data_IF_731004804864
#
_entry.id   IF_731004804864
#
_cell.length_a   1.000
_cell.length_b   1.000
_cell.length_c   1.000
_cell.angle_alpha   90.00
_cell.angle_beta   90.00
_cell.angle_gamma   90.00
#
_symmetry.space_group_name_H-M   'P 1'
#
loop_
_entity.id
_entity.type
_entity.pdbx_description
1 polymer ?
#
# COMPACT_ATOMS: atom_id res chain seq x y z
N UNK A 1 -6.58 13.41 14.49
CA UNK A 1 -4.99 13.05 13.99
C UNK A 1 -3.97 12.97 15.32
N UNK A 2 -3.86 14.12 16.49
CA UNK A 2 -3.64 14.02 17.67
C UNK A 2 -3.79 12.58 18.69
N UNK A 3 -4.89 12.72 18.61
CA UNK A 3 -5.65 11.47 19.24
C UNK A 3 -5.37 10.01 18.79
N UNK A 4 -5.40 9.84 17.12
CA UNK A 4 -4.56 8.62 16.62
C UNK A 4 -3.28 8.32 17.34
N UNK A 5 -2.30 9.48 17.27
CA UNK A 5 -1.20 9.04 17.52
C UNK A 5 -1.05 8.45 19.52
N UNK A 6 -1.94 9.44 20.28
CA UNK A 6 -1.91 9.19 21.60
C UNK A 6 -2.75 7.41 21.51
N UNK A 7 -3.50 7.35 21.06
CA UNK A 7 -4.12 6.34 21.21
C UNK A 7 -2.75 4.90 20.63
N UNK A 8 -2.52 4.81 19.55
CA UNK A 8 -1.12 4.22 19.60
C UNK A 8 -0.22 4.39 20.75
N UNK A 9 0.10 5.39 21.13
CA UNK A 9 0.89 4.88 22.20
C UNK A 9 0.56 4.29 23.30
N UNK A 10 -0.45 4.19 23.82
CA UNK A 10 -1.08 3.73 24.87
C UNK A 10 -1.41 2.49 24.59
N UNK A 11 -1.96 1.91 23.17
CA UNK A 11 -1.93 0.42 23.13
C UNK A 11 -0.52 -0.13 22.73
N UNK A 12 0.09 0.20 22.19
CA UNK A 12 1.35 -0.28 22.18
C UNK A 12 2.52 -0.41 23.52
N UNK A 13 2.24 0.67 24.46
CA UNK A 13 3.25 1.21 25.42
C UNK A 13 3.86 -0.82 25.81
N UNK A 14 3.22 -1.66 26.02
CA UNK A 14 3.60 -2.89 26.39
C UNK A 14 4.68 -3.91 24.89
N UNK A 15 4.82 -3.28 23.95
CA UNK A 15 5.59 -3.76 22.97
C UNK A 15 6.75 -2.80 22.77
N UNK A 16 6.38 -1.38 22.96
CA UNK A 16 7.57 -0.24 23.46
C UNK A 16 8.61 -1.01 24.39
N UNK A 17 7.65 -1.56 25.72
CA UNK A 17 8.79 -1.78 26.28
C UNK A 17 9.17 -2.80 26.34
N UNK A 18 8.39 -4.22 25.72
CA UNK A 18 9.10 -5.10 25.38
C UNK A 18 10.80 -5.13 24.55
N UNK A 19 10.44 -4.13 23.54
CA UNK A 19 11.31 -3.78 22.53
C UNK A 19 12.65 -3.25 23.16
N UNK A 20 12.50 -2.88 24.58
CA UNK A 20 13.88 -2.26 24.99
C UNK A 20 14.29 -3.33 26.07
N UNK A 21 13.52 -4.37 26.59
CA UNK A 21 14.39 -4.91 27.90
C UNK A 21 13.71 -6.47 27.64
N UNK A 22 12.55 -6.96 26.20
CA UNK A 22 12.40 -7.89 26.17
C UNK A 22 11.72 -8.41 27.41
N UNK A 23 10.63 -9.59 26.18
CA UNK A 23 9.87 -10.32 27.08
C UNK A 23 9.52 -11.68 26.46
N UNK A 24 9.21 -12.13 27.80
CA UNK A 24 9.10 -13.33 27.41
C UNK A 24 7.18 -14.17 27.05
N UNK A 25 7.54 -14.96 25.50
CA UNK A 25 6.39 -14.98 24.67
C UNK A 25 6.19 -16.44 24.37
N UNK A 26 4.96 -16.92 24.84
CA UNK A 26 5.01 -18.18 24.04
C UNK A 26 4.79 -18.32 22.24
N UNK A 27 5.45 -19.06 22.03
CA UNK A 27 5.29 -18.86 20.17
C UNK A 27 3.89 -20.37 20.31
N UNK A 28 3.86 -20.56 19.22
CA UNK A 28 2.26 -21.24 18.34
C UNK A 28 2.66 -22.85 18.95
N UNK A 29 3.56 -23.55 19.21
CA UNK A 29 4.26 -24.79 19.81
C UNK A 29 4.00 -24.24 21.73
N UNK A 30 3.82 -23.21 22.23
CA UNK A 30 3.69 -23.08 23.31
C UNK A 30 5.28 -22.89 24.07
N UNK A 31 6.16 -22.85 23.21
CA UNK A 31 7.44 -23.19 23.89
C UNK A 31 7.57 -21.40 24.16
N UNK A 32 8.37 -20.87 25.64
CA UNK A 32 8.35 -19.48 25.63
C UNK A 32 9.64 -19.17 25.11
N UNK A 33 9.39 -18.41 24.61
CA UNK A 33 10.96 -17.48 23.87
C UNK A 33 10.93 -16.51 24.51
N UNK A 34 12.49 -15.95 25.06
CA UNK A 34 12.74 -14.38 24.87
C UNK A 34 12.64 -13.33 23.78
N UNK A 35 11.77 -12.82 23.55
CA UNK A 35 11.77 -12.32 22.16
C UNK A 35 11.49 -10.23 22.57
N UNK A 36 11.96 -9.77 21.34
CA UNK A 36 11.77 -7.87 21.33
C UNK A 36 11.03 -7.76 20.22
N UNK A 37 9.84 -6.92 20.69
CA UNK A 37 9.15 -6.81 19.44
C UNK A 37 9.48 -5.09 18.88
N UNK A 38 10.37 -4.85 18.07
CA UNK A 38 10.44 -4.18 17.16
C UNK A 38 9.40 -3.41 16.30
N UNK A 39 9.21 -2.05 16.11
CA UNK A 39 8.24 -1.49 14.45
C UNK A 39 8.77 -2.54 13.71
N UNK A 40 8.50 -3.02 12.91
CA UNK A 40 9.50 -3.72 11.54
C UNK A 40 8.43 -2.73 10.39
N UNK A 41 6.83 -3.27 10.60
CA UNK A 41 6.09 -2.63 9.46
C UNK A 41 5.12 -2.35 10.04
N UNK A 42 4.21 -1.39 9.69
CA UNK A 42 2.64 -0.88 9.74
C UNK A 42 2.26 -0.77 8.08
N UNK A 43 1.34 -1.91 8.11
CA UNK A 43 1.02 -2.14 6.83
C UNK A 43 -0.63 -0.90 6.59
N UNK A 44 -0.72 -0.25 5.74
CA UNK A 44 -1.08 1.21 5.28
C UNK A 44 -1.61 1.19 3.94
N UNK A 45 -2.91 1.95 3.95
CA UNK A 45 -3.12 2.70 2.76
C UNK A 45 -2.13 4.04 2.65
N UNK A 46 -1.64 5.10 1.57
CA UNK A 46 -1.61 6.12 1.40
C UNK A 46 -1.51 7.38 2.89
N UNK A 47 -2.60 7.13 2.61
CA UNK A 47 -3.59 8.34 3.28
C UNK A 47 -3.30 8.15 5.31
N UNK A 48 -3.03 6.79 5.25
CA UNK A 48 -2.90 6.26 6.88
C UNK A 48 -1.52 6.41 7.00
N UNK A 49 -0.44 6.17 6.10
CA UNK A 49 0.75 6.15 6.01
C UNK A 49 1.32 7.96 6.09
N UNK A 50 0.44 8.73 5.64
CA UNK A 50 0.74 10.07 6.09
C UNK A 50 0.53 10.28 7.39
N UNK A 51 -0.61 9.81 7.44
CA UNK A 51 -1.18 10.27 9.15
C UNK A 51 -0.18 9.73 10.15
N UNK A 52 0.57 8.62 9.51
CA UNK A 52 1.29 7.97 10.78
C UNK A 52 3.01 8.68 10.41
N UNK A 53 3.24 9.27 9.68
CA UNK A 53 4.38 10.03 9.15
C UNK A 53 4.01 11.22 9.59
N UNK A 54 2.47 11.87 10.05
CA UNK A 54 2.90 13.39 10.51
C UNK A 54 2.69 14.40 9.32
N UNK A 55 2.40 13.85 8.19
CA UNK A 55 2.81 14.69 6.55
C UNK A 55 1.35 15.23 6.42
N UNK A 56 1.65 16.32 5.61
CA UNK A 56 -0.03 16.94 4.86
C UNK A 56 0.45 15.59 3.41
N UNK A 57 -0.89 16.38 2.53
CA UNK A 57 -1.19 15.63 1.10
C UNK A 57 0.24 15.94 0.29
N UNK A 58 0.09 16.84 0.28
CA UNK A 58 1.41 17.35 -0.40
C UNK A 58 2.68 16.93 -0.20
N UNK A 59 3.08 16.14 0.48
CA UNK A 59 4.37 15.51 1.15
C UNK A 59 4.40 14.13 1.21
N UNK A 60 5.75 13.41 1.16
CA UNK A 60 5.71 11.96 0.99
C UNK A 60 5.78 11.72 2.36
N UNK A 61 5.02 10.22 2.37
CA UNK A 61 5.21 9.71 4.21
C UNK A 61 6.88 8.95 4.24
N UNK A 62 7.78 8.77 3.12
CA UNK A 62 8.44 7.84 3.11
C UNK A 62 10.03 8.51 2.86
N UNK A 63 9.57 9.63 1.69
CA UNK A 63 10.83 10.60 1.48
C UNK A 63 10.53 12.03 1.92
N UNK A 64 11.58 12.99 1.74
CA UNK A 64 11.50 14.80 1.63
C UNK A 64 10.75 14.92 0.96
N UNK A 65 10.31 14.21 -0.43
CA UNK A 65 9.96 14.77 -1.59
C UNK A 65 8.52 15.84 -1.39
N UNK A 66 8.32 16.83 -1.95
CA UNK A 66 7.40 17.77 -1.67
C UNK A 66 6.17 17.34 -3.20
N UNK A 67 5.12 17.49 -3.05
CA UNK A 67 4.22 17.26 -4.35
C UNK A 67 5.05 17.81 -5.65
N UNK A 68 5.53 18.77 -5.61
CA UNK A 68 6.27 19.00 -6.89
C UNK A 68 6.96 18.21 -7.68
N UNK A 69 7.60 17.12 -6.70
CA UNK A 69 8.43 16.56 -7.21
C UNK A 69 8.17 15.15 -7.29
N UNK A 70 6.63 14.73 -7.28
CA UNK A 70 6.61 13.62 -7.07
C UNK A 70 6.17 13.20 -8.28
N UNK A 71 6.47 13.40 -9.61
CA UNK A 71 6.91 12.90 -10.66
C UNK A 71 7.64 12.55 -11.09
N UNK A 72 9.18 12.57 -10.68
CA UNK A 72 10.48 12.70 -10.95
C UNK A 72 10.92 11.78 -10.93
N UNK A 73 12.27 11.47 -11.87
CA UNK A 73 12.54 10.09 -11.43
C UNK A 73 14.10 10.21 -10.62
N UNK A 74 14.21 11.07 -10.62
CA UNK A 74 15.52 11.41 -9.37
C UNK A 74 14.98 11.67 -7.72
N UNK A 75 15.16 10.27 -6.86
CA UNK A 75 14.62 10.26 -5.41
C UNK A 75 14.65 11.27 -4.69
N UNK A 76 14.17 11.63 -3.60
CA UNK A 76 14.27 12.48 -2.73
C UNK A 76 14.68 11.82 -1.49
N UNK A 77 15.83 12.19 -0.28
CA UNK A 77 16.35 11.56 0.35
C UNK A 77 15.15 10.78 1.41
N UNK A 78 15.54 9.59 2.35
CA UNK A 78 14.79 9.50 3.27
C UNK A 78 14.24 10.29 4.07
N UNK A 79 12.67 10.23 4.39
CA UNK A 79 12.07 11.33 5.31
C UNK A 79 12.68 10.16 6.82
N UNK A 80 13.46 10.72 7.36
CA UNK A 80 14.25 10.00 8.73
C UNK A 80 13.46 10.53 9.90
N UNK A 81 13.26 9.58 11.00
CA UNK A 81 12.77 9.56 12.26
C UNK A 81 13.32 10.99 12.42
N UNK A 82 14.52 11.02 12.75
CA UNK A 82 15.10 12.24 13.39
C UNK A 82 14.90 13.50 12.48
N UNK A 83 14.53 13.76 10.91
CA UNK A 83 14.08 15.02 10.33
C UNK A 83 13.14 15.09 10.72
N UNK A 84 11.91 13.90 10.99
CA UNK A 84 10.65 14.32 11.49
C UNK A 84 10.50 15.16 12.49
N UNK A 85 11.34 14.67 13.33
CA UNK A 85 11.45 15.08 15.14
C UNK A 85 11.94 16.59 14.90
N UNK A 86 12.79 17.03 14.44
CA UNK A 86 13.54 18.16 13.87
C UNK A 86 12.97 19.37 13.70
N UNK A 87 11.73 18.87 12.61
CA UNK A 87 10.43 19.88 12.22
C UNK A 87 9.12 20.02 12.99
N UNK A 88 9.00 18.87 13.94
CA UNK A 88 8.25 19.07 15.15
C UNK A 88 8.68 19.85 15.92
N UNK A 89 10.17 19.73 16.32
CA UNK A 89 10.94 20.86 16.99
C UNK A 89 11.18 21.96 17.08
N UNK A 90 11.34 22.13 15.51
CA UNK A 90 10.91 23.75 15.00
C UNK A 90 9.37 24.46 15.14
N UNK A 91 8.69 23.72 14.89
CA UNK A 91 7.19 24.25 15.15
C UNK A 91 6.77 24.54 16.73
N UNK A 92 7.14 23.77 17.63
CA UNK A 92 6.99 23.87 18.88
C UNK A 92 7.58 24.89 19.79
N UNK A 93 9.04 25.58 18.61
CA UNK A 93 9.72 26.53 19.48
C UNK A 93 8.82 27.59 18.52
N UNK A 94 7.90 27.84 17.60
CA UNK A 94 7.15 28.38 16.97
C UNK A 94 5.51 29.06 17.75
N UNK A 95 5.05 27.63 18.16
CA UNK A 95 3.74 27.98 18.96
C UNK A 95 3.82 26.56 20.07
N UNK A 96 3.35 27.02 21.19
CA UNK A 96 2.84 26.01 21.86
C UNK A 96 1.70 24.74 21.32
N UNK A 97 2.49 23.84 20.96
CA UNK A 97 1.00 22.77 21.31
C UNK A 97 -0.09 22.37 21.91
N UNK A 98 0.03 23.64 23.27
CA UNK A 98 -1.25 23.28 23.66
C UNK A 98 -2.56 24.66 23.04
N UNK A 99 -1.72 25.78 21.85
CA UNK A 99 -2.36 26.05 20.94
C UNK A 99 -2.73 25.69 20.07
N UNK A 100 -3.66 24.71 19.73
CA UNK A 100 -3.85 23.90 18.65
C UNK A 100 -3.96 24.53 17.60
N UNK A 101 -4.16 26.16 17.24
CA UNK A 101 -4.72 26.31 16.35
C UNK A 101 -3.44 27.05 15.67
N UNK A 102 -2.71 27.66 16.25
CA UNK A 102 -1.51 28.54 16.38
C UNK A 102 -0.33 27.03 16.06
N UNK A 103 -0.11 25.71 16.99
CA UNK A 103 0.61 25.22 16.22
C UNK A 103 0.41 24.73 15.15
N UNK A 104 -0.96 23.90 14.75
CA UNK A 104 -1.66 23.29 13.39
C UNK A 104 -0.86 24.36 12.56
N UNK A 105 -0.80 25.56 12.31
CA UNK A 105 -0.66 26.68 11.23
C UNK A 105 0.95 26.32 11.50
N UNK A 106 1.86 26.60 12.34
CA UNK A 106 3.34 26.64 12.19
C UNK A 106 3.85 24.80 11.83
N UNK A 107 2.96 24.06 12.45
CA UNK A 107 3.13 22.79 11.74
C UNK A 107 3.12 22.81 10.26
N UNK A 108 1.60 23.27 9.30
CA UNK A 108 1.71 23.27 8.58
C UNK A 108 2.89 24.13 7.69
N UNK A 109 3.16 25.07 7.60
CA UNK A 109 4.34 25.72 7.23
C UNK A 109 5.35 24.81 6.91
N UNK A 110 5.52 23.91 7.89
CA UNK A 110 7.24 22.73 7.38
C UNK A 110 6.01 21.75 6.86
N UNK A 111 4.83 21.29 6.45
CA UNK A 111 4.91 20.39 5.80
C UNK A 111 4.15 19.42 6.77
N UNK A 112 3.86 19.43 7.72
CA UNK A 112 3.50 18.70 9.04
C UNK A 112 2.14 18.30 9.24
N UNK A 113 1.58 17.50 9.49
CA UNK A 113 0.45 17.42 10.30
C UNK A 113 0.18 18.45 12.25
N UNK A 114 -0.69 18.48 12.52
CA UNK A 114 -0.72 19.27 14.16
C UNK A 114 -0.72 18.44 14.94
N UNK A 115 0.34 17.48 14.83
CA UNK A 115 1.18 16.45 16.30
C UNK A 115 2.63 16.61 16.49
N UNK A 116 2.69 16.58 17.76
CA UNK A 116 3.98 16.94 18.67
C UNK A 116 4.28 15.61 19.09
N UNK A 117 3.80 14.43 19.38
CA UNK A 117 4.23 13.60 19.83
C UNK A 117 3.86 11.73 18.66
N UNK A 118 4.49 12.32 18.23
CA UNK A 118 4.55 10.33 17.06
C UNK A 118 4.41 9.56 18.10
N UNK A 119 3.54 8.39 17.98
CA UNK A 119 3.75 7.73 18.63
C UNK A 119 4.88 6.47 18.56
N UNK A 120 5.94 6.59 17.34
CA UNK A 120 6.76 5.32 17.06
C UNK A 120 7.89 6.65 17.62
N UNK A 121 8.03 7.78 18.19
CA UNK A 121 9.18 8.62 18.60
C UNK A 121 10.27 8.01 19.82
N UNK A 122 9.38 6.81 20.59
CA UNK A 122 10.09 5.86 21.78
C UNK A 122 10.08 4.94 21.44
N UNK A 123 9.97 4.73 20.20
CA UNK A 123 10.26 2.94 19.81
C UNK A 123 11.24 2.52 19.30
N UNK A 124 12.30 2.05 20.03
CA UNK A 124 13.36 1.60 19.75
C UNK A 124 13.86 2.30 18.39
N UNK A 125 14.34 1.76 17.20
CA UNK A 125 14.86 1.63 15.73
C UNK A 125 13.63 2.51 15.01
N UNK A 126 12.35 2.56 15.06
CA UNK A 126 11.37 3.33 14.63
C UNK A 126 11.67 3.83 13.63
N UNK A 127 11.69 3.39 12.29
CA UNK A 127 11.96 4.54 11.14
C UNK A 127 11.05 4.68 9.84
N UNK A 128 10.48 5.97 10.26
CA UNK A 128 8.74 6.09 9.42
C UNK A 128 9.55 5.73 8.12
N UNK A 129 10.83 6.65 7.15
CA UNK A 129 11.05 5.67 6.01
C UNK A 129 11.08 4.28 5.66
N UNK A 130 11.53 3.71 6.99
CA UNK A 130 11.40 1.77 6.70
C UNK A 130 10.08 0.97 6.96
N UNK A 131 9.51 1.19 7.96
CA UNK A 131 8.31 0.37 8.47
C UNK A 131 7.06 0.90 7.67
N UNK A 132 7.26 2.26 7.15
CA UNK A 132 5.95 2.63 5.99
C UNK A 132 5.91 1.86 4.88
N UNK A 133 6.13 0.41 4.56
CA UNK A 133 6.08 -0.44 3.76
C UNK A 133 5.12 -0.44 2.51
N UNK A 134 5.60 0.27 0.96
CA UNK A 134 4.58 -0.14 0.11
C UNK A 134 3.96 -1.03 -0.14
N UNK A 135 2.00 -1.01 0.01
CA UNK A 135 1.36 -1.84 0.16
C UNK A 135 0.96 -1.64 -1.13
N UNK A 136 1.09 -3.33 -1.49
CA UNK A 136 1.26 -3.77 -3.76
C UNK A 136 -0.23 -3.04 -4.00
N UNK A 137 -0.88 -3.22 -3.28
CA UNK A 137 -2.78 -3.29 -3.39
C UNK A 137 -2.89 -1.71 -3.74
N UNK A 138 -3.10 -1.24 -3.16
CA UNK A 138 -3.37 0.24 -2.65
C UNK A 138 -2.30 1.27 -3.77
N UNK A 139 -0.96 1.15 -3.77
CA UNK A 139 -0.22 1.83 -4.10
C UNK A 139 -0.25 1.44 -5.93
N UNK A 140 -0.12 -0.02 -5.86
CA UNK A 140 0.47 -0.22 -7.43
C UNK A 140 -0.76 -0.78 -8.16
N UNK A 141 -1.83 -1.38 -7.70
CA UNK A 141 -2.67 -2.22 -8.35
C UNK A 141 -3.95 -0.91 -8.77
N UNK A 142 -4.14 -0.59 -7.55
CA UNK A 142 -4.86 0.89 -7.59
C UNK A 142 -4.50 1.69 -8.35
N UNK A 143 -3.10 2.64 -8.30
CA UNK A 143 -2.52 2.74 -9.01
C UNK A 143 -3.17 3.13 -10.85
N UNK A 144 -3.20 2.09 -11.25
CA UNK A 144 -2.53 1.37 -12.48
C UNK A 144 -4.70 1.84 -13.58
N UNK A 145 -5.48 1.28 -12.36
CA UNK A 145 -6.47 1.46 -12.76
C UNK A 145 -6.95 2.66 -12.37
N UNK A 146 -6.32 3.70 -11.78
CA UNK A 146 -7.20 4.89 -11.36
C UNK A 146 -6.24 5.70 -12.26
N UNK A 147 -5.03 5.56 -12.59
CA UNK A 147 -3.79 6.30 -13.68
C UNK A 147 -4.09 5.60 -14.69
N UNK A 148 -3.57 4.76 -15.21
CA UNK A 148 -2.99 3.83 -16.70
C UNK A 148 -4.19 3.56 -17.04
N UNK A 149 -4.91 2.63 -17.15
CA UNK A 149 -6.60 2.77 -17.50
C UNK A 149 -7.39 4.23 -18.37
N UNK A 150 -7.01 5.05 -17.17
CA UNK A 150 -7.56 6.12 -17.49
C UNK A 150 -6.78 6.84 -18.68
N UNK A 151 -5.50 7.09 -18.71
CA UNK A 151 -4.38 7.62 -19.59
C UNK A 151 -4.70 7.00 -21.13
N UNK A 152 -4.98 5.79 -21.21
CA UNK A 152 -5.48 4.79 -22.09
C UNK A 152 -6.63 5.17 -23.08
N UNK A 153 -7.81 5.41 -22.00
CA UNK A 153 -9.11 5.78 -22.47
C UNK A 153 -9.06 7.01 -23.21
N UNK A 154 -8.36 8.02 -21.97
CA UNK A 154 -7.96 9.50 -22.79
C UNK A 154 -7.59 9.57 -24.87
N UNK A 155 -6.65 8.72 -24.55
CA UNK A 155 -5.78 8.08 -25.94
C UNK A 155 -6.13 7.92 -27.31
N UNK A 156 -6.96 6.53 -26.13
CA UNK A 156 -7.58 5.81 -27.40
C UNK A 156 -9.38 5.69 -27.85
N UNK A 157 -9.57 6.71 -26.67
CA UNK A 157 -11.56 6.38 -26.40
C UNK A 157 -11.82 5.22 -25.64
N UNK A 158 -12.66 4.99 -24.62
CA UNK A 158 -13.09 3.69 -24.12
C UNK A 158 -13.78 2.90 -25.22
N UNK A 159 -14.46 3.82 -26.11
CA UNK A 159 -15.39 2.55 -27.03
C UNK A 159 -13.97 1.43 -27.81
N UNK A 160 -13.37 2.01 -28.25
CA UNK A 160 -11.55 1.22 -29.00
C UNK A 160 -11.28 0.49 -27.88
N UNK A 161 -10.93 1.16 -26.64
CA UNK A 161 -10.19 -0.09 -25.45
C UNK A 161 -11.21 -0.84 -25.04
N UNK A 162 -12.25 -0.56 -25.32
CA UNK A 162 -13.50 -2.11 -24.90
C UNK A 162 -13.27 -3.07 -26.57
N UNK A 163 -13.27 -2.58 -27.38
CA UNK A 163 -13.41 -3.36 -28.93
C UNK A 163 -12.62 -4.27 -28.73
N UNK A 164 -11.34 -3.74 -28.50
CA UNK A 164 -9.99 -4.31 -28.23
C UNK A 164 -10.06 -5.71 -27.26
N UNK A 165 -10.22 -5.38 -25.94
CA UNK A 165 -10.27 -6.36 -25.01
C UNK A 165 -11.41 -7.67 -25.47
N UNK A 166 -12.57 -7.27 -26.13
CA UNK A 166 -13.80 -7.88 -26.25
C UNK A 166 -13.27 -8.91 -27.57
N UNK A 167 -12.02 -8.56 -28.76
CA UNK A 167 -11.69 -9.02 -29.39
C UNK A 167 -10.52 -10.27 -28.55
N UNK A 168 -9.93 -10.38 -27.81
CA UNK A 168 -9.06 -11.25 -26.87
C UNK A 168 -9.89 -12.35 -27.01
N UNK A 169 -9.11 -13.49 -27.76
CA UNK A 169 -9.81 -14.82 -27.52
C UNK A 169 -9.73 -15.55 -26.25
N UNK A 170 -10.96 -16.12 -25.54
CA UNK A 170 -11.10 -16.92 -24.46
C UNK A 170 -10.25 -17.93 -23.69
N UNK A 171 -9.68 -17.02 -23.50
CA UNK A 171 -7.94 -18.02 -22.14
C UNK A 171 -8.83 -18.78 -20.64
N UNK A 172 -8.06 -20.10 -20.54
CA UNK A 172 -8.33 -20.23 -18.85
C UNK A 172 -7.61 -19.67 -18.06
N UNK A 173 -8.18 -19.37 -17.31
CA UNK A 173 -6.98 -18.32 -15.93
C UNK A 173 -6.90 -16.74 -16.53
N UNK A 174 -7.56 -16.50 -17.52
CA UNK A 174 -8.48 -14.77 -17.54
C UNK A 174 -9.17 -14.54 -18.14
N UNK A 175 -9.35 -13.64 -17.40
CA UNK A 175 -10.69 -13.17 -17.64
C UNK A 175 -11.07 -12.56 -18.84
N UNK A 176 -12.23 -12.83 -19.64
CA UNK A 176 -12.80 -11.93 -20.72
C UNK A 176 -13.40 -11.58 -20.51
N UNK A 177 -13.48 -10.25 -21.38
CA UNK A 177 -14.31 -8.78 -20.85
C UNK A 177 -14.91 -8.47 -21.72
N UNK A 178 -16.09 -9.18 -22.19
CA UNK A 178 -17.04 -9.07 -22.78
C UNK A 178 -17.77 -8.00 -23.26
N UNK A 179 -17.70 -6.65 -22.07
CA UNK A 179 -18.43 -5.90 -22.14
C UNK A 179 -17.67 -4.67 -21.39
N UNK A 180 -16.06 -5.08 -21.76
CA UNK A 180 -15.15 -4.02 -21.92
C UNK A 180 -14.86 -3.50 -20.32
N UNK A 181 -14.12 -2.77 -20.43
CA UNK A 181 -13.96 -1.71 -18.72
C UNK A 181 -13.57 -0.56 -18.77
N UNK A 182 -13.95 0.15 -19.89
CA UNK A 182 -14.50 2.04 -20.11
C UNK A 182 -15.28 2.53 -19.16
N UNK A 183 -16.45 1.68 -18.58
CA UNK A 183 -17.48 2.28 -17.92
C UNK A 183 -17.00 1.40 -16.46
N UNK A 184 -16.68 1.21 -16.00
CA UNK A 184 -16.12 0.27 -14.50
C UNK A 184 -15.72 2.22 -13.16
N UNK A 185 -16.47 1.48 -12.89
CA UNK A 185 -16.28 2.65 -11.66
C UNK A 185 -15.81 1.91 -10.45
N UNK A 186 -15.89 1.06 -10.21
CA UNK A 186 -14.70 -0.44 -9.32
C UNK A 186 -15.05 -1.86 -9.68
N UNK A 187 -13.26 -2.24 -9.49
CA UNK A 187 -13.50 -3.25 -10.03
C UNK A 187 -12.71 -4.26 -8.85
N UNK A 188 -12.47 -5.71 -8.46
CA UNK A 188 -11.75 -6.15 -7.85
C UNK A 188 -10.31 -6.13 -8.06
N UNK A 189 -9.71 -6.46 -6.72
CA UNK A 189 -8.39 -6.94 -6.94
C UNK A 189 -7.76 -8.10 -8.05
N UNK A 190 -8.59 -8.72 -8.37
CA UNK A 190 -9.06 -9.34 -9.47
C UNK A 190 -8.46 -8.94 -10.84
N UNK A 191 -9.64 -8.56 -10.67
CA UNK A 191 -9.71 -7.27 -11.93
C UNK A 191 -8.49 -6.28 -12.52
N UNK A 192 -8.01 -5.75 -10.98
CA UNK A 192 -6.83 -5.06 -11.45
C UNK A 192 -5.42 -5.66 -12.32
N UNK A 193 -5.29 -7.16 -11.84
CA UNK A 193 -4.43 -7.83 -11.96
C UNK A 193 -4.64 -8.51 -13.52
N UNK A 194 -5.71 -8.90 -13.50
CA UNK A 194 -6.04 -9.23 -15.05
C UNK A 194 -5.39 -8.34 -15.98
N UNK A 195 -6.32 -7.15 -16.11
CA UNK A 195 -5.92 -5.99 -16.94
C UNK A 195 -4.32 -5.70 -17.33
N UNK A 196 -3.71 -5.65 -15.96
CA UNK A 196 -2.37 -5.66 -15.86
C UNK A 196 -1.65 -6.22 -17.10
N UNK A 197 -2.54 -7.73 -16.90
CA UNK A 197 -1.56 -8.27 -18.25
C UNK A 197 -1.75 -8.15 -19.31
N UNK A 198 -2.95 -7.71 -19.74
CA UNK A 198 -3.71 -7.73 -21.11
C UNK A 198 -2.83 -6.29 -21.64
N UNK A 199 -3.17 -4.97 -20.96
CA UNK A 199 -2.97 -3.92 -21.35
C UNK A 199 -1.91 -3.44 -22.39
N UNK A 200 -0.73 -4.28 -22.54
CA UNK A 200 0.21 -3.55 -23.56
C UNK A 200 -0.24 -4.36 -24.88
N UNK A 201 -0.72 -5.60 -24.97
CA UNK A 201 -1.02 -6.45 -26.50
C UNK A 201 -2.19 -5.73 -26.90
N UNK A 202 -3.67 -4.76 -25.71
CA UNK A 202 -4.84 -4.69 -26.03
C UNK A 202 -4.20 -3.29 -26.72
N UNK A 203 -3.13 -2.34 -26.44
CA UNK A 203 -3.66 -1.31 -26.94
C UNK A 203 -2.19 -0.94 -27.91
N UNK A 204 -1.47 -1.99 -28.31
CA UNK A 204 -0.47 -2.22 -29.33
C UNK A 204 -1.39 -1.91 -30.59
N UNK A 205 -0.28 -0.91 -31.81
CA UNK A 205 -0.92 -0.44 -32.83
C UNK A 205 -2.03 0.43 -32.57
N UNK A 206 -2.33 0.82 -31.48
CA UNK A 206 -3.26 1.93 -31.06
C UNK A 206 -3.02 3.18 -30.78
N UNK A 207 -1.82 3.02 -30.10
CA UNK A 207 -0.58 4.22 -29.74
C UNK A 207 0.86 4.04 -30.53
N UNK A 208 1.47 5.23 -29.89
CA UNK A 208 2.63 5.21 -30.71
C UNK A 208 3.40 3.92 -29.70
N UNK A 209 4.38 3.79 -30.59
CA UNK A 209 5.38 2.57 -29.99
C UNK A 209 6.26 3.67 -28.43
N UNK A 210 6.63 4.66 -28.62
CA UNK A 210 7.02 5.38 -27.37
C UNK A 210 5.99 5.48 -26.29
N UNK A 211 4.98 5.95 -26.25
CA UNK A 211 3.00 5.39 -25.41
C UNK A 211 3.16 4.04 -24.52
N UNK A 212 3.71 2.80 -26.03
CA UNK A 212 3.59 1.60 -25.59
C UNK A 212 4.87 1.11 -24.45
N UNK A 213 6.06 1.76 -25.60
CA UNK A 213 7.18 1.91 -24.39
C UNK A 213 7.28 2.03 -22.71
N UNK A 214 6.36 3.55 -22.42
CA UNK A 214 6.27 4.06 -21.39
C UNK A 214 5.16 3.20 -20.41
N UNK A 215 3.83 2.83 -21.03
CA UNK A 215 3.13 1.65 -20.68
C UNK A 215 3.44 0.07 -20.17
N UNK A 216 4.62 -0.03 -20.94
CA UNK A 216 5.38 -1.65 -20.98
C UNK A 216 5.92 -1.32 -19.28
N UNK A 217 6.88 -0.46 -19.56
CA UNK A 217 7.58 -0.04 -18.52
C UNK A 217 7.02 -0.15 -17.20
N UNK A 218 6.01 0.48 -17.03
CA UNK A 218 4.97 0.26 -16.17
C UNK A 218 4.69 -1.15 -15.85
N UNK A 219 3.95 -1.83 -16.28
CA UNK A 219 3.44 -2.83 -16.14
C UNK A 219 4.77 -4.29 -15.87
N UNK A 220 5.77 -3.80 -16.38
CA UNK A 220 7.04 -4.71 -16.04
C UNK A 220 7.42 -4.05 -14.44
N UNK A 221 7.73 -2.89 -14.18
CA UNK A 221 7.85 -2.57 -12.79
C UNK A 221 6.88 -3.61 -11.45
N UNK A 222 5.69 -2.92 -12.47
CA UNK A 222 4.80 -3.66 -11.28
C UNK A 222 4.93 -5.54 -11.37
N UNK A 223 5.18 -5.72 -12.56
CA UNK A 223 5.55 -7.10 -12.33
C UNK A 223 6.92 -7.65 -11.19
N UNK A 224 7.47 -7.26 -11.91
CA UNK A 224 8.87 -7.98 -10.93
C UNK A 224 8.93 -7.26 -9.48
N UNK A 225 7.96 -6.07 -8.79
CA UNK A 225 7.79 -5.95 -7.34
C UNK A 225 7.01 -6.70 -6.75
N UNK A 226 6.05 -8.00 -7.50
CA UNK A 226 5.31 -8.78 -6.86
C UNK A 226 6.86 -10.05 -6.40
N UNK A 227 7.50 -9.88 -6.62
CA UNK A 227 8.80 -10.99 -6.59
C UNK A 227 8.75 -11.86 -5.46
N UNK A 228 8.29 -12.92 -4.72
CA UNK A 228 8.29 -13.19 -3.22
C UNK A 228 9.90 -12.90 -2.72
N UNK A 229 10.61 -13.25 -3.47
CA UNK A 229 12.04 -13.33 -4.03
C UNK A 229 12.90 -11.83 -4.75
N UNK A 230 13.63 -10.72 -4.39
CA UNK A 230 14.09 -9.99 -4.80
C UNK A 230 15.26 -9.56 -4.22
N UNK A 231 16.20 -10.65 -5.51
CA UNK A 231 17.79 -9.91 -5.16
C UNK A 231 18.30 -8.89 -6.36
N UNK A 232 19.41 -8.81 -5.85
CA UNK A 232 20.13 -7.34 -6.55
C UNK A 232 19.52 -7.40 -8.37
N UNK A 233 19.63 -8.14 -9.11
CA UNK A 233 19.52 -8.09 -10.37
C UNK A 233 17.71 -7.75 -10.63
N UNK A 234 16.87 -8.74 -9.40
CA UNK A 234 15.61 -8.18 -9.92
C UNK A 234 15.93 -6.51 -9.26
N UNK A 235 16.32 -6.39 -8.14
CA UNK A 235 15.97 -4.68 -8.18
C UNK A 235 16.52 -3.83 -9.24
N UNK A 236 17.91 -4.26 -9.96
CA UNK A 236 18.21 -3.41 -11.20
C UNK A 236 17.21 -3.39 -12.30
N UNK A 237 16.35 -4.37 -12.09
CA UNK A 237 15.38 -4.91 -13.04
C UNK A 237 14.54 -3.88 -13.18
N UNK A 238 13.82 -3.28 -11.26
CA UNK A 238 13.00 -2.68 -10.96
C UNK A 238 13.50 -1.75 -11.52
N UNK A 239 14.49 -0.97 -11.09
CA UNK A 239 14.95 -0.03 -11.22
C UNK A 239 15.20 0.90 -12.92
N UNK A 240 15.31 -0.03 -13.48
CA UNK A 240 15.38 0.03 -14.98
C UNK A 240 14.19 0.20 -15.91
N UNK A 241 13.40 -0.55 -14.99
CA UNK A 241 11.79 -0.50 -15.79
C UNK A 241 11.08 0.77 -15.19
N UNK A 242 11.43 1.38 -13.95
CA UNK A 242 10.99 2.74 -13.77
C UNK A 242 11.78 3.84 -14.27
N UNK A 243 13.14 3.79 -14.53
CA UNK A 243 13.89 4.69 -15.46
C UNK A 243 13.09 4.89 -16.65
N UNK A 244 12.93 3.37 -17.39
CA UNK A 244 12.39 3.52 -19.03
C UNK A 244 10.77 4.09 -19.03
N UNK A 245 10.10 4.35 -17.85
CA UNK A 245 8.66 5.05 -17.83
C UNK A 245 9.20 5.97 -17.84
N UNK A 246 10.21 6.64 -16.79
CA UNK A 246 10.28 8.23 -17.09
C UNK A 246 10.91 8.60 -17.80
N UNK A 247 11.71 7.85 -19.03
CA UNK A 247 12.07 8.21 -19.86
C UNK A 247 10.95 8.93 -20.95
N UNK A 248 10.18 7.82 -21.09
CA UNK A 248 9.30 7.74 -22.18
C UNK A 248 7.22 8.81 -21.55
N UNK A 249 7.29 8.86 -20.15
CA UNK A 249 5.93 9.51 -19.91
C UNK A 249 5.59 10.38 -20.17
N UNK A 250 6.67 11.50 -20.96
CA UNK A 250 5.99 12.71 -21.05
C UNK A 250 4.87 12.35 -22.52
N UNK A 251 5.40 11.21 -23.31
CA UNK A 251 4.79 10.87 -24.58
C UNK A 251 3.43 10.61 -24.46
N UNK A 252 2.93 9.94 -23.05
CA UNK A 252 1.26 9.89 -22.26
C UNK A 252 0.84 11.35 -22.76
N UNK A 253 1.46 12.32 -21.97
CA UNK A 253 1.14 13.88 -22.01
C UNK A 253 1.23 14.31 -23.46
N UNK A 254 1.74 14.28 -24.81
CA UNK A 254 2.00 14.42 -26.02
C UNK A 254 0.84 13.60 -26.44
N UNK A 255 0.35 12.44 -26.38
CA UNK A 255 -0.61 12.10 -26.98
C UNK A 255 -2.53 12.29 -26.17
N UNK A 256 -2.43 13.02 -25.08
CA UNK A 256 -3.35 13.81 -24.72
C UNK A 256 -3.66 12.54 -23.36
N UNK A 257 -2.98 11.30 -23.03
CA UNK A 257 -3.44 10.90 -21.73
C UNK A 257 -3.80 11.21 -20.45
N UNK A 258 -2.71 12.40 -20.47
CA UNK A 258 -3.13 13.11 -19.30
C UNK A 258 -4.04 14.46 -19.26
N UNK A 259 -5.54 13.85 -19.35
CA UNK A 259 -6.94 14.78 -19.58
C UNK A 259 -7.35 14.25 -18.15
N UNK A 260 -7.88 15.45 -17.21
CA UNK A 260 -8.98 15.59 -16.61
C UNK A 260 -9.87 16.68 -16.61
N UNK A 261 -11.13 16.80 -15.96
CA UNK A 261 -11.88 17.86 -16.29
C UNK A 261 -12.03 19.43 -16.78
N UNK A 262 -10.53 19.32 -15.73
CA UNK A 262 -10.15 20.44 -16.08
C UNK A 262 -9.14 20.94 -17.22
N UNK A 263 -8.98 20.19 -18.28
CA UNK A 263 -8.33 20.00 -19.17
C UNK A 263 -7.09 19.04 -19.33
N UNK A 264 -6.04 19.28 -19.72
CA UNK A 264 -4.84 18.47 -20.14
C UNK A 264 -3.83 18.81 -18.86
N UNK A 265 -3.12 18.08 -18.43
CA UNK A 265 -2.44 17.86 -17.26
C UNK A 265 -0.59 17.57 -17.70
N UNK A 266 -0.05 18.52 -17.78
CA UNK A 266 1.33 18.97 -18.36
C UNK A 266 2.07 17.85 -17.00
N UNK A 267 1.50 17.24 -16.36
CA UNK A 267 2.73 16.69 -14.91
C UNK A 267 2.50 15.50 -15.24
N UNK A 268 3.50 14.65 -13.78
CA UNK A 268 3.13 13.13 -13.33
C UNK A 268 3.55 13.25 -11.75
N UNK A 269 3.07 14.62 -11.20
CA UNK A 269 2.73 14.98 -9.57
C UNK A 269 1.57 14.08 -9.05
N UNK A 270 1.84 12.69 -9.15
CA UNK A 270 1.25 11.42 -8.71
C UNK A 270 1.55 10.98 -7.10
N UNK A 271 1.24 11.02 -6.19
CA UNK A 271 1.99 10.37 -5.08
C UNK A 271 2.30 9.01 -5.25
N UNK A 272 1.34 8.13 -5.66
CA UNK A 272 1.66 6.75 -5.77
C UNK A 272 3.22 6.54 -6.81
N UNK A 273 3.38 7.43 -7.54
CA UNK A 273 4.31 7.47 -8.76
C UNK A 273 5.72 7.47 -7.96
N UNK A 274 5.23 8.50 -7.01
CA UNK A 274 7.09 8.99 -6.28
C UNK A 274 7.11 8.06 -5.32
N UNK A 275 6.14 7.05 -4.58
CA UNK A 275 6.25 5.83 -3.42
C UNK A 275 6.79 4.93 -4.19
N UNK A 276 6.57 4.77 -5.67
CA UNK A 276 7.36 3.40 -6.78
C UNK A 276 9.26 3.46 -6.35
N UNK A 277 9.49 4.68 -6.50
CA UNK A 277 10.80 4.86 -6.46
C UNK A 277 11.72 5.07 -5.16
N UNK A 278 10.95 4.29 -4.23
CA UNK A 278 11.25 3.58 -2.92
C UNK A 278 11.34 2.28 -2.60
N UNK A 279 10.67 1.63 -3.56
CA UNK A 279 10.67 0.50 -3.66
C UNK A 279 11.59 -0.48 -3.51
N UNK A 280 13.07 -0.37 -4.24
CA UNK A 280 14.49 -1.13 -4.37
C UNK A 280 15.06 -0.63 -2.72
N UNK A 281 15.21 0.72 -2.66
CA UNK A 281 15.21 1.12 -1.04
C UNK A 281 14.84 0.09 -0.37
N UNK A 282 13.63 0.02 0.18
CA UNK A 282 13.05 -0.17 1.21
C UNK A 282 12.94 -1.81 0.78
N UNK A 283 13.03 -2.64 0.30
CA UNK A 283 13.33 -3.76 0.05
C UNK A 283 14.87 -4.54 0.67
N UNK A 284 15.40 -3.61 0.17
CA UNK A 284 16.88 -3.75 0.37
C UNK A 284 16.98 -3.92 2.34
N UNK A 285 16.49 -3.08 2.93
CA UNK A 285 16.46 -2.99 4.38
C UNK A 285 15.10 -3.95 4.96
N UNK A 286 13.88 -4.21 4.65
CA UNK A 286 12.91 -4.62 4.62
C UNK A 286 12.62 -6.02 4.16
N UNK A 287 12.71 -6.59 2.96
CA UNK A 287 12.62 -7.30 2.15
C UNK A 287 11.38 -7.09 0.96
N UNK A 288 11.42 -8.23 0.56
CA UNK A 288 10.18 -8.08 -0.80
C UNK A 288 8.78 -7.30 -0.11
N UNK A 289 8.13 -6.28 -0.75
CA UNK A 289 6.85 -5.89 -0.37
C UNK A 289 5.83 -7.05 -0.47
N UNK A 290 5.78 -8.13 -0.87
CA UNK A 290 4.63 -8.79 -1.12
C UNK A 290 4.43 -9.12 0.54
N UNK A 291 4.91 -9.27 1.83
CA UNK A 291 4.85 -9.44 2.70
C UNK A 291 4.45 -8.62 3.78
N UNK A 292 4.03 -7.13 2.69
CA UNK A 292 3.83 -6.40 3.57
C UNK A 292 2.62 -5.81 2.71
N UNK A 293 1.77 -6.92 2.14
CA UNK A 293 0.59 -6.29 1.29
C UNK A 293 -0.59 -6.49 2.43
N UNK A 294 -1.86 -5.35 2.34
CA UNK A 294 -2.80 -5.82 2.62
C UNK A 294 -4.06 -6.93 2.14
N UNK A 295 -3.88 -7.58 0.92
CA UNK A 295 -4.31 -8.46 0.40
C UNK A 295 -5.08 -9.43 1.92
N UNK A 296 -4.16 -10.12 2.90
CA UNK A 296 -4.27 -10.90 3.78
C UNK A 296 -5.91 -10.19 4.54
N UNK A 297 -5.03 -8.52 5.10
CA UNK A 297 -6.05 -7.81 5.64
C UNK A 297 -7.55 -7.87 5.45
N UNK A 298 -7.67 -7.44 4.12
CA UNK A 298 -8.72 -7.07 3.53
C UNK A 298 -9.62 -8.11 2.93
N UNK A 299 -9.03 -9.32 3.08
CA UNK A 299 -9.87 -11.08 2.71
C UNK A 299 -10.15 -10.85 3.97
N UNK A 300 -9.41 -11.08 5.47
CA UNK A 300 -10.19 -11.18 6.40
C UNK A 300 -11.24 -10.18 6.98
N UNK A 301 -11.21 -8.78 6.73
CA UNK A 301 -11.87 -7.88 6.76
C UNK A 301 -13.25 -8.01 5.94
N UNK A 302 -13.49 -9.02 4.68
CA UNK A 302 -14.70 -9.38 4.21
C UNK A 302 -15.39 -10.20 5.22
N UNK A 303 -14.59 -11.50 5.83
CA UNK A 303 -15.16 -12.36 6.83
C UNK A 303 -15.36 -11.52 8.01
N UNK A 304 -14.70 -10.70 8.67
CA UNK A 304 -14.54 -10.30 10.15
C UNK A 304 -15.66 -9.27 10.30
N UNK A 305 -15.62 -7.96 9.24
CA UNK A 305 -16.24 -6.86 8.99
C UNK A 305 -17.20 -7.05 8.06
N UNK A 306 -17.55 -7.12 6.86
CA UNK A 306 -17.97 -6.83 6.20
C UNK A 306 -19.68 -8.07 6.19
N UNK A 307 -19.74 -9.14 5.96
CA UNK A 307 -20.49 -10.52 6.48
C UNK A 307 -21.16 -10.06 7.39
N UNK A 308 -20.21 -10.18 8.84
CA UNK A 308 -21.18 -9.83 10.10
C UNK A 308 -22.18 -8.48 9.92
N UNK A 309 -21.30 -7.38 9.19
CA UNK A 309 -22.09 -6.07 8.84
C UNK A 309 -23.34 -6.45 8.19
N UNK A 310 -23.32 -7.17 6.67
CA UNK A 310 -24.53 -7.27 6.22
C UNK A 310 -25.46 -8.48 7.17
N UNK A 311 -25.27 -9.00 8.32
CA UNK A 311 -25.99 -10.10 8.93
C UNK A 311 -26.20 -8.95 10.32
N UNK A 312 -25.71 -8.08 10.18
CA UNK A 312 -26.33 -7.14 11.64
C UNK A 312 -27.59 -6.32 11.66
N UNK A 313 -27.93 -5.41 12.38
CA UNK A 313 -29.03 -4.66 12.62
C UNK A 313 -28.39 -2.99 12.76
N UNK A 314 -28.99 -2.15 11.64
CA UNK A 314 -28.25 -1.29 11.97
C UNK A 314 -27.94 -0.37 13.04
N UNK A 315 -29.43 -0.72 14.22
CA UNK A 315 -28.76 0.02 15.18
C UNK A 315 -27.70 0.25 16.30
N UNK A 316 -26.99 -0.91 16.38
CA UNK A 316 -25.82 -1.98 17.26
C UNK A 316 -24.87 -2.44 16.20
N UNK A 317 -24.70 -1.94 15.00
CA UNK A 317 -24.03 -2.67 13.86
C UNK A 317 -22.32 -3.12 14.96
N UNK A 318 -21.68 -2.50 15.45
CA UNK A 318 -20.26 -2.00 15.95
C UNK A 318 -20.36 -3.49 17.12
N UNK A 319 -21.30 -2.69 18.27
CA UNK A 319 -21.45 -3.65 18.86
C UNK A 319 -21.27 -5.02 18.55
N UNK A 320 -22.33 -5.69 17.27
CA UNK A 320 -22.98 -6.69 16.49
C UNK A 320 -21.37 -7.60 16.44
N UNK A 321 -21.13 -6.60 15.38
CA UNK A 321 -19.82 -6.90 15.03
C UNK A 321 -18.52 -7.25 15.70
N UNK A 322 -18.47 -7.01 16.80
CA UNK A 322 -17.50 -7.66 17.28
C UNK A 322 -17.92 -8.04 18.86
N UNK A 323 -19.22 -8.80 18.73
CA UNK A 323 -19.39 -9.73 19.32
C UNK A 323 -19.21 -10.92 18.54
N UNK A 324 -19.63 -10.90 16.99
CA UNK A 324 -19.79 -11.89 15.85
C UNK A 324 -17.53 -12.54 16.03
N UNK A 325 -16.82 -11.14 15.81
CA UNK A 325 -15.84 -11.80 16.37
C UNK A 325 -14.75 -12.81 17.85
N UNK A 326 -15.71 -12.84 18.73
CA UNK A 326 -15.65 -13.32 19.63
C UNK A 326 -15.47 -15.03 20.30
N UNK A 327 -16.85 -15.28 19.45
CA UNK A 327 -16.51 -16.96 19.15
C UNK A 327 -15.83 -17.13 18.15
N UNK A 328 -15.61 -16.49 17.01
CA UNK A 328 -14.51 -17.03 15.26
C UNK A 328 -12.94 -16.81 16.10
N UNK A 329 -12.68 -16.18 16.99
CA UNK A 329 -11.23 -16.04 17.70
C UNK A 329 -11.19 -17.00 18.45
N UNK A 330 -12.13 -17.66 19.38
CA UNK A 330 -12.09 -18.71 20.39
C UNK A 330 -11.74 -20.56 19.82
N UNK A 331 -12.77 -20.07 18.39
CA UNK A 331 -13.03 -21.47 17.95
C UNK A 331 -11.60 -22.21 16.74
N UNK A 332 -10.69 -21.52 16.95
CA UNK A 332 -9.34 -21.82 16.22
C UNK A 332 -8.49 -22.69 17.07
N UNK A 333 -8.66 -22.47 18.03
CA UNK A 333 -8.22 -23.08 19.19
C UNK A 333 -8.77 -24.70 19.49
N UNK A 334 -9.87 -24.56 19.38
CA UNK A 334 -10.78 -26.14 19.34
C UNK A 334 -10.57 -26.81 18.29
N UNK A 335 -10.18 -26.48 17.06
CA UNK A 335 -10.45 -27.25 15.55
C UNK A 335 -9.18 -27.65 15.29
N UNK A 336 -7.79 -27.21 15.95
CA UNK A 336 -6.77 -27.98 15.55
C UNK A 336 -6.53 -29.65 16.57
N UNK A 337 -7.03 -29.08 17.60
CA UNK A 337 -6.93 -30.35 17.99
C UNK A 337 -7.73 -31.39 17.84
N UNK A 338 -8.34 -31.34 16.73
CA UNK A 338 -9.56 -32.72 16.59
C UNK A 338 -9.75 -33.32 15.28
N UNK A 339 -8.15 -33.39 14.44
CA UNK A 339 -8.15 -34.45 13.33
C UNK A 339 -7.03 -35.85 14.10
N UNK A 340 -5.97 -35.69 15.09
CA UNK A 340 -5.36 -36.95 15.12
C UNK A 340 -5.50 -37.74 16.07
N UNK A 341 -7.18 -38.26 16.25
CA UNK A 341 -7.53 -39.07 16.97
C UNK A 341 -8.25 -40.36 16.73
N UNK A 342 -8.24 -40.01 15.15
CA UNK A 342 -9.28 -40.87 14.75
C UNK A 342 -8.12 -41.91 13.27
N UNK A 343 -7.42 -41.84 13.28
CA UNK A 343 -6.28 -42.70 12.46
C UNK A 343 -5.38 -43.83 13.09
N UNK A 344 -5.45 -44.24 14.48
CA UNK A 344 -4.98 -44.94 15.30
C UNK A 344 -5.67 -45.94 15.85
N UNK A 345 -7.16 -46.56 15.24
CA UNK A 345 -7.01 -47.44 15.47
C UNK A 345 -7.77 -48.47 14.53
N UNK A 346 -6.70 -48.33 13.34
CA UNK A 346 -6.74 -49.47 12.16
C UNK A 346 -5.64 -50.13 11.60
N UNK A 347 -4.65 -50.65 12.41
CA UNK A 347 -3.41 -50.97 11.75
C UNK A 347 -2.89 -51.92 12.98
N UNK A 348 -3.30 -53.12 13.24
CA UNK A 348 -2.23 -54.03 14.14
C UNK A 348 -2.71 -55.27 13.77
N UNK A 349 -2.09 -56.39 12.84
CA UNK A 349 -2.25 -57.06 12.27
C UNK A 349 -2.37 -58.46 13.44
N UNK A 350 -3.49 -59.70 13.62
CA UNK A 350 -2.64 -61.01 13.53
C UNK A 350 -3.58 -61.68 12.51
#
# INVERSE_FOLDING_TARGET
>A
MRVYHLCFDIFTSSLKRAERVGHLMPDGSGTVRFCFTPLVSHIMDLAEQRQAAIVLTNQSPTSTASYHLFGDAAQCPPRTRQHTLNLINQACLRADPNDLEAYTREAGRLGLLGVHEPYWRDWGQAEPSLFLTPDALHAWHKFFFDHVITWVINMISGDELDRRLQALPINVGVRHWKHGVSKLKQVTGREHRDLEKLIVPVIAGAVSADVLCSIRALVEFIFHVQGLLIYDDHKHTIDQALLEFHNYKNEIIKAGGRHGKRGAILHFKIPKLEGMGRVTYNTAYMGAPYQYTSDITERCHITHVKQPYHQSNPRKCSEQIARSMDPHQKVPKYKSLHPFETYTRLALPQ
#
